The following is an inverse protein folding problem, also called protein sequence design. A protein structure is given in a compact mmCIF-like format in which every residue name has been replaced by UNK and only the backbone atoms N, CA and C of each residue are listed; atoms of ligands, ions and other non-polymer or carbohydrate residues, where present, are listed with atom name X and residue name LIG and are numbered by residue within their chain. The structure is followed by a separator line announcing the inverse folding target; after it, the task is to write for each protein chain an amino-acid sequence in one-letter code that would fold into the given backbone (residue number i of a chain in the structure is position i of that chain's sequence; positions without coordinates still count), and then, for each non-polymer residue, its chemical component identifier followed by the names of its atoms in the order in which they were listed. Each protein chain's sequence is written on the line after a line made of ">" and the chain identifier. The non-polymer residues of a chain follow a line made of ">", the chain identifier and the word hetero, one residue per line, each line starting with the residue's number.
data_IF_820055761977
#
_entry.id   IF_820055761977
#
_cell.length_a   1.000
_cell.length_b   1.000
_cell.length_c   1.000
_cell.angle_alpha   90.00
_cell.angle_beta   90.00
_cell.angle_gamma   90.00
#
_symmetry.space_group_name_H-M   'P 1'
#
loop_
_entity.id
_entity.type
_entity.pdbx_description
1 polymer ?
#
# COMPACT_ATOMS: atom_id res chain seq x y z
N UNK A 1 49.11 -18.06 -14.33
CA UNK A 1 48.25 -18.18 -13.41
C UNK A 1 47.40 -16.57 -14.24
N UNK A 2 46.53 -16.99 -14.62
CA UNK A 2 46.31 -15.48 -16.03
C UNK A 2 45.24 -15.49 -15.03
N UNK A 3 44.67 -14.15 -14.66
CA UNK A 3 43.87 -13.21 -13.89
C UNK A 3 42.81 -12.94 -14.70
N UNK A 4 42.04 -13.51 -14.77
CA UNK A 4 40.28 -13.23 -15.56
C UNK A 4 39.57 -12.09 -15.23
N UNK A 5 40.21 -10.78 -15.97
CA UNK A 5 39.03 -9.76 -14.96
C UNK A 5 37.77 -9.84 -15.49
N UNK A 6 36.96 -10.37 -14.36
CA UNK A 6 35.63 -10.31 -14.58
C UNK A 6 35.10 -8.44 -14.94
N UNK A 7 34.51 -8.73 -16.18
CA UNK A 7 33.66 -7.87 -16.50
C UNK A 7 32.30 -7.26 -16.03
N UNK A 8 32.59 -6.22 -15.26
CA UNK A 8 31.47 -5.85 -14.40
C UNK A 8 29.87 -5.19 -15.56
N UNK A 9 28.32 -5.55 -15.50
CA UNK A 9 27.60 -5.84 -16.25
C UNK A 9 27.66 -4.03 -16.76
N UNK A 10 27.42 -3.66 -17.56
CA UNK A 10 27.02 -2.03 -17.64
C UNK A 10 25.60 -2.21 -17.58
N UNK A 11 25.59 -1.08 -16.68
CA UNK A 11 24.03 -0.66 -16.53
C UNK A 11 23.34 0.07 -17.42
N UNK A 12 22.19 -0.62 -17.76
CA UNK A 12 21.39 -0.11 -19.02
C UNK A 12 20.59 1.24 -19.34
N UNK A 13 20.53 1.43 -20.14
CA UNK A 13 20.60 2.66 -20.81
C UNK A 13 19.17 3.07 -20.06
N UNK A 14 18.27 2.99 -20.04
CA UNK A 14 17.29 2.98 -18.99
C UNK A 14 17.61 3.16 -17.05
N UNK A 15 17.93 2.48 -16.92
CA UNK A 15 19.06 2.98 -15.16
C UNK A 15 19.69 4.08 -15.28
N UNK A 16 20.36 4.96 -16.54
CA UNK A 16 21.28 6.23 -16.59
C UNK A 16 20.13 7.43 -16.90
N UNK A 17 18.83 7.08 -17.59
CA UNK A 17 18.13 7.99 -17.81
C UNK A 17 17.24 8.23 -16.74
N UNK A 18 16.70 7.13 -15.80
CA UNK A 18 16.49 7.13 -14.70
C UNK A 18 17.05 8.34 -13.40
N UNK A 19 18.30 8.26 -13.59
CA UNK A 19 19.09 9.29 -12.46
C UNK A 19 19.25 10.76 -13.14
N UNK A 20 18.93 10.60 -14.40
CA UNK A 20 19.16 12.00 -14.37
C UNK A 20 18.24 12.79 -14.69
N UNK A 21 16.94 12.32 -14.58
CA UNK A 21 15.47 13.00 -14.12
C UNK A 21 15.63 13.13 -12.69
N UNK A 22 15.71 12.08 -11.65
CA UNK A 22 15.42 12.83 -10.53
C UNK A 22 16.65 13.45 -9.88
N UNK A 23 17.98 13.73 -10.93
CA UNK A 23 18.54 14.74 -10.23
C UNK A 23 18.15 16.24 -10.89
N UNK A 24 17.58 16.44 -11.60
CA UNK A 24 17.33 17.63 -12.73
C UNK A 24 16.09 18.14 -12.64
N UNK A 25 15.44 17.12 -11.92
CA UNK A 25 13.75 18.36 -11.64
C UNK A 25 13.72 19.13 -10.30
N UNK A 26 14.36 19.77 -10.20
CA UNK A 26 13.85 20.66 -9.24
C UNK A 26 13.06 21.86 -9.85
N UNK A 27 11.86 20.91 -10.85
CA UNK A 27 10.65 20.82 -11.20
C UNK A 27 9.89 22.52 -10.52
N UNK A 28 9.66 23.69 -10.76
CA UNK A 28 8.93 24.23 -10.09
C UNK A 28 7.67 23.48 -9.53
N UNK A 29 7.17 24.14 -8.44
CA UNK A 29 5.57 23.58 -7.83
C UNK A 29 4.92 23.89 -8.76
N UNK A 30 4.10 22.46 -9.43
CA UNK A 30 2.80 22.85 -10.12
C UNK A 30 2.11 24.00 -9.68
N UNK A 31 1.67 24.92 -11.00
CA UNK A 31 0.96 26.18 -10.36
C UNK A 31 -0.34 25.87 -10.44
N UNK A 32 -0.78 24.25 -10.81
CA UNK A 32 -1.96 24.97 -10.42
C UNK A 32 -3.54 23.06 -10.71
N UNK A 33 -2.37 23.07 -8.63
CA UNK A 33 -3.15 22.15 -8.11
C UNK A 33 -4.30 22.03 -7.57
N UNK A 34 -5.03 20.99 -8.10
CA UNK A 34 -6.28 20.72 -7.70
C UNK A 34 -6.67 20.10 -6.50
N UNK A 35 -7.57 20.69 -5.76
CA UNK A 35 -7.69 20.18 -4.43
C UNK A 35 -9.16 19.84 -3.96
N UNK A 36 -9.70 19.61 -4.93
CA UNK A 36 -11.10 19.66 -4.95
C UNK A 36 -11.65 18.22 -4.52
N UNK A 37 -12.07 17.68 -3.19
CA UNK A 37 -12.59 16.57 -2.58
C UNK A 37 -13.06 15.29 -3.78
N UNK A 38 -12.36 14.29 -3.46
CA UNK A 38 -12.55 12.96 -4.01
C UNK A 38 -13.08 11.63 -3.54
N UNK A 39 -14.29 11.09 -3.83
CA UNK A 39 -15.40 10.60 -2.84
C UNK A 39 -15.91 11.13 -1.71
N UNK A 40 -16.00 12.58 -1.99
CA UNK A 40 -16.50 13.54 -0.67
C UNK A 40 -15.41 13.66 0.46
N UNK A 41 -14.14 13.34 0.20
CA UNK A 41 -12.89 13.08 1.21
C UNK A 41 -11.82 14.89 1.07
N UNK A 42 -11.72 15.25 1.51
CA UNK A 42 -10.67 16.44 1.67
C UNK A 42 -9.04 15.86 1.44
N UNK A 43 -8.01 16.76 0.51
CA UNK A 43 -6.85 16.29 0.86
C UNK A 43 -6.54 17.10 2.65
N UNK A 44 -5.55 16.14 3.10
CA UNK A 44 -5.03 16.75 3.98
C UNK A 44 -3.82 17.83 3.25
N UNK A 45 -3.56 19.06 4.09
CA UNK A 45 -3.14 20.21 3.88
C UNK A 45 -1.80 19.92 4.71
N UNK A 46 -0.49 19.92 3.68
CA UNK A 46 0.29 19.95 4.40
C UNK A 46 0.93 21.60 4.05
N UNK A 47 1.53 22.32 5.62
CA UNK A 47 2.41 23.73 5.46
C UNK A 47 3.20 22.86 5.03
N UNK A 48 3.91 23.90 3.80
CA UNK A 48 5.17 24.11 3.15
C UNK A 48 5.07 25.17 2.63
N UNK A 49 6.35 25.20 1.43
CA UNK A 49 6.63 26.62 1.14
C UNK A 49 7.10 26.16 -0.21
N UNK A 50 6.20 26.80 -1.23
CA UNK A 50 6.00 27.07 -2.61
C UNK A 50 7.73 26.91 -3.60
N UNK A 51 7.61 26.81 -3.98
CA UNK A 51 8.91 27.32 -4.98
C UNK A 51 9.72 28.95 -5.52
N UNK A 52 8.23 29.30 -5.15
CA UNK A 52 8.32 30.95 -5.25
C UNK A 52 8.74 31.56 -3.17
N UNK A 53 9.11 30.53 -2.74
CA UNK A 53 9.14 30.99 -1.38
C UNK A 53 7.85 31.01 -0.45
N UNK A 54 6.60 30.71 -1.27
CA UNK A 54 5.69 31.40 -0.44
C UNK A 54 4.73 30.26 0.58
N UNK A 55 4.91 30.58 1.76
CA UNK A 55 4.59 29.68 3.04
C UNK A 55 2.91 29.40 2.69
N UNK A 56 2.25 28.27 2.74
CA UNK A 56 1.29 27.85 1.80
C UNK A 56 0.89 26.31 2.70
N UNK A 57 -0.73 26.62 2.42
CA UNK A 57 -1.55 24.92 2.81
C UNK A 57 -1.45 24.43 1.45
N UNK A 58 -0.52 23.47 1.29
CA UNK A 58 -0.57 22.53 -0.29
C UNK A 58 -0.99 21.09 0.24
N UNK A 59 -1.73 20.50 -0.76
CA UNK A 59 -2.46 19.31 -1.35
C UNK A 59 -3.21 19.55 -2.74
N UNK A 60 -3.52 18.65 -2.91
CA UNK A 60 -4.26 18.24 -4.35
C UNK A 60 -3.09 17.50 -5.13
N UNK A 61 -4.01 17.39 -6.45
CA UNK A 61 -3.37 16.72 -7.40
C UNK A 61 -3.24 17.70 -9.23
N UNK A 62 -2.36 17.52 -9.98
CA UNK A 62 -2.32 17.91 -10.93
C UNK A 62 -4.11 17.62 -12.29
N UNK A 63 -3.73 18.16 -12.70
CA UNK A 63 -4.82 18.44 -13.93
C UNK A 63 -5.36 16.67 -14.45
N UNK A 64 -4.31 16.44 -15.20
CA UNK A 64 -4.04 14.96 -15.59
C UNK A 64 -4.55 14.19 -14.49
N UNK A 65 -4.01 14.30 -13.20
CA UNK A 65 -4.69 12.96 -12.24
C UNK A 65 -5.59 13.47 -11.29
N UNK A 66 -6.22 14.75 -11.67
CA UNK A 66 -7.46 15.08 -11.79
C UNK A 66 -8.50 14.43 -12.46
N UNK A 67 -8.43 15.07 -13.64
CA UNK A 67 -9.26 14.09 -14.77
C UNK A 67 -9.31 12.70 -14.59
N UNK A 68 -8.55 12.12 -14.21
CA UNK A 68 -8.76 10.26 -14.10
C UNK A 68 -9.58 10.26 -12.88
N UNK A 69 -9.49 10.71 -12.02
CA UNK A 69 -10.47 10.89 -10.50
C UNK A 69 -11.82 11.49 -10.51
N UNK A 70 -11.73 12.46 -11.40
CA UNK A 70 -13.15 12.99 -11.89
C UNK A 70 -13.73 11.27 -12.85
N UNK A 71 -13.06 10.84 -13.88
CA UNK A 71 -13.59 9.61 -14.46
C UNK A 71 -14.12 8.41 -12.93
N UNK A 72 -13.11 8.13 -12.55
CA UNK A 72 -13.19 7.20 -11.65
C UNK A 72 -14.73 6.83 -10.55
N UNK A 73 -14.46 8.82 -10.02
CA UNK A 73 -15.86 9.06 -8.89
C UNK A 73 -17.21 9.21 -10.23
N UNK A 74 -17.14 9.07 -11.01
CA UNK A 74 -18.41 8.97 -12.60
C UNK A 74 -18.74 7.26 -12.10
N UNK A 75 -17.66 6.59 -12.57
CA UNK A 75 -17.94 5.20 -12.35
C UNK A 75 -18.13 4.18 -11.37
N UNK A 76 -17.37 5.03 -10.36
CA UNK A 76 -18.13 4.46 -8.78
C UNK A 76 -19.34 4.91 -8.84
N UNK A 77 -20.04 6.17 -8.94
CA UNK A 77 -21.19 6.35 -8.82
C UNK A 77 -22.12 5.53 -9.36
N UNK A 78 -21.73 5.21 -10.79
CA UNK A 78 -23.17 4.46 -11.40
C UNK A 78 -22.44 3.01 -10.81
N UNK A 79 -21.57 2.70 -10.65
CA UNK A 79 -21.82 1.06 -9.93
C UNK A 79 -22.57 0.82 -8.80
N UNK A 80 -22.31 2.04 -7.98
CA UNK A 80 -23.16 2.01 -6.68
C UNK A 80 -24.58 2.23 -6.48
N UNK A 81 -24.95 3.23 -7.67
CA UNK A 81 -26.60 3.22 -8.15
C UNK A 81 -27.08 1.79 -8.70
N UNK A 82 -26.35 1.19 -9.39
CA UNK A 82 -26.82 -0.39 -9.63
C UNK A 82 -26.58 -1.25 -8.88
N UNK A 83 -26.17 -0.89 -7.95
CA UNK A 83 -25.94 -2.07 -6.75
C UNK A 83 -27.12 -2.34 -6.07
N UNK A 84 -27.65 -3.45 -5.36
CA UNK A 84 -28.86 -3.39 -5.15
C UNK A 84 -28.67 -2.62 -3.16
N UNK A 85 -30.07 -2.06 -3.07
CA UNK A 85 -29.31 -1.90 -1.26
C UNK A 85 -28.53 -2.45 0.14
N UNK A 86 -29.34 -4.10 -0.20
CA UNK A 86 -28.63 -5.13 0.75
C UNK A 86 -27.49 -5.15 0.52
N UNK A 87 -26.95 -5.09 -0.82
CA UNK A 87 -25.51 -5.41 -1.32
C UNK A 87 -24.48 -4.43 -1.07
N UNK A 88 -24.62 -3.39 -0.82
CA UNK A 88 -23.88 -1.83 -0.62
C UNK A 88 -23.01 -2.07 0.90
N UNK A 89 -22.28 -3.15 0.96
CA UNK A 89 -22.01 -3.25 2.42
C UNK A 89 -20.49 -2.95 2.16
N UNK A 90 -20.21 -2.34 3.55
CA UNK A 90 -18.44 -1.85 3.60
C UNK A 90 -17.63 -3.19 3.40
N UNK A 91 -15.70 -2.96 4.04
CA UNK A 91 -15.48 -3.85 3.84
C UNK A 91 -15.40 -4.57 5.23
N UNK A 92 -16.11 -4.18 6.03
CA UNK A 92 -16.23 -5.02 7.87
C UNK A 92 -17.52 -5.56 7.64
N UNK A 93 -18.42 -5.56 5.89
CA UNK A 93 -20.09 -6.40 6.31
C UNK A 93 -20.84 -5.25 6.22
N UNK A 94 -20.65 -4.19 7.37
CA UNK A 94 -22.06 -3.59 7.48
C UNK A 94 -22.25 -2.67 6.37
N UNK A 95 -23.37 -2.18 6.90
CA UNK A 95 -23.88 -1.60 5.62
C UNK A 95 -23.49 -0.30 5.15
N UNK A 96 -22.93 -0.06 3.83
CA UNK A 96 -22.56 1.41 3.35
C UNK A 96 -23.60 2.65 3.10
N UNK A 97 -23.34 3.47 3.26
CA UNK A 97 -24.39 4.85 3.41
C UNK A 97 -23.86 5.71 2.17
N UNK A 98 -22.52 5.37 2.01
CA UNK A 98 -22.13 6.67 1.10
C UNK A 98 -21.44 5.68 0.14
N UNK A 99 -20.69 6.74 -1.32
CA UNK A 99 -19.99 5.69 -2.35
C UNK A 99 -18.75 5.88 -1.33
N UNK A 100 -18.34 6.36 -0.35
CA UNK A 100 -17.09 6.09 0.10
C UNK A 100 -16.56 5.26 1.36
N UNK A 101 -17.93 5.32 1.97
CA UNK A 101 -17.94 4.23 2.96
C UNK A 101 -17.76 2.49 1.78
N UNK A 102 -18.60 2.56 0.97
CA UNK A 102 -18.76 1.07 0.17
C UNK A 102 -16.96 1.33 -0.53
N UNK A 103 -16.58 2.16 -0.84
CA UNK A 103 -15.06 1.84 -1.51
C UNK A 103 -14.05 1.63 -0.12
N UNK A 104 -14.81 1.68 1.26
CA UNK A 104 -13.33 1.57 2.51
C UNK A 104 -12.60 2.92 2.60
N UNK A 105 -12.82 3.95 1.97
CA UNK A 105 -12.60 5.56 1.52
C UNK A 105 -12.92 6.23 3.09
N UNK A 106 -12.24 6.15 4.40
CA UNK A 106 -12.46 6.60 5.65
C UNK A 106 -12.18 8.54 5.89
N UNK A 107 -10.81 8.67 5.62
CA UNK A 107 -9.77 9.46 6.04
C UNK A 107 -9.85 10.71 4.64
N UNK A 108 -9.22 11.79 5.02
CA UNK A 108 -8.53 12.70 3.80
C UNK A 108 -7.30 11.71 3.34
N UNK A 109 -7.45 12.64 1.96
CA UNK A 109 -6.32 11.76 0.91
C UNK A 109 -4.91 12.37 1.05
N UNK A 110 -4.06 12.00 0.55
CA UNK A 110 -2.80 13.11 0.74
C UNK A 110 -2.60 12.78 -1.02
N UNK A 111 -2.44 14.46 -1.67
CA UNK A 111 -2.12 14.69 -2.71
C UNK A 111 -0.52 15.04 -2.79
N UNK A 112 -0.46 15.98 -3.70
CA UNK A 112 1.16 17.09 -3.74
C UNK A 112 2.01 16.70 -2.45
N UNK A 113 3.31 16.55 -2.40
CA UNK A 113 4.43 16.79 -1.15
C UNK A 113 5.42 17.38 -1.91
N UNK A 114 6.21 19.02 -1.73
CA UNK A 114 7.40 19.51 -2.45
C UNK A 114 8.52 18.59 -2.06
N UNK A 115 8.28 18.46 -0.49
CA UNK A 115 9.57 17.41 -0.10
C UNK A 115 9.45 16.03 -0.17
N UNK A 116 8.91 15.65 -0.77
CA UNK A 116 9.05 14.31 -0.97
C UNK A 116 9.62 14.54 -2.65
N UNK A 117 10.16 12.75 -2.78
CA UNK A 117 10.54 12.35 -4.07
C UNK A 117 9.33 11.59 -5.01
N UNK A 118 9.50 11.56 -6.20
CA UNK A 118 8.26 10.31 -7.07
C UNK A 118 7.05 11.73 -7.63
N UNK A 119 6.33 10.59 -7.88
CA UNK A 119 4.93 11.30 -8.31
C UNK A 119 4.04 12.23 -7.55
N UNK A 120 4.52 12.41 -6.11
CA UNK A 120 4.00 13.24 -5.12
C UNK A 120 4.18 14.87 -5.29
N UNK A 121 5.89 14.74 -6.05
CA UNK A 121 6.19 16.23 -6.32
C UNK A 121 5.80 16.96 -7.43
N UNK A 122 5.03 16.01 -8.27
CA UNK A 122 4.48 16.53 -9.67
C UNK A 122 2.85 17.24 -9.35
N UNK A 123 2.24 16.19 -8.20
CA UNK A 123 0.62 16.02 -7.92
C UNK A 123 0.26 14.96 -8.87
N UNK A 124 1.48 13.99 -9.17
CA UNK A 124 0.86 12.78 -9.93
C UNK A 124 0.35 11.69 -9.37
N UNK A 125 0.34 11.51 -7.83
CA UNK A 125 -0.05 10.38 -7.32
C UNK A 125 -0.86 11.04 -6.02
N UNK A 126 -1.49 9.69 -5.47
CA UNK A 126 -2.40 10.20 -4.28
C UNK A 126 -2.44 8.64 -3.56
N UNK A 127 -2.50 9.25 -2.48
CA UNK A 127 -2.53 8.40 -1.05
C UNK A 127 -4.01 8.43 -0.73
N UNK A 128 -4.46 6.94 -0.58
CA UNK A 128 -5.92 7.33 -0.37
C UNK A 128 -6.28 6.56 0.91
N UNK A 129 -6.62 7.39 1.91
CA UNK A 129 -7.05 7.23 3.23
C UNK A 129 -5.68 6.62 4.03
N UNK A 130 -4.60 7.24 3.73
CA UNK A 130 -3.29 6.89 4.14
C UNK A 130 -3.04 6.49 5.91
N UNK A 131 -3.95 7.08 6.61
CA UNK A 131 -4.15 6.55 8.11
C UNK A 131 -4.70 5.12 8.25
N UNK A 132 -5.56 4.64 7.37
CA UNK A 132 -5.93 3.20 7.64
C UNK A 132 -5.46 2.08 6.57
N UNK A 133 -4.81 2.25 5.47
CA UNK A 133 -4.17 1.46 4.44
C UNK A 133 -2.41 1.77 4.57
N UNK A 134 -1.68 0.85 5.07
CA UNK A 134 -0.47 0.87 5.07
C UNK A 134 0.50 0.63 4.32
N UNK A 135 2.16 0.91 4.42
CA UNK A 135 2.72 -0.07 3.86
C UNK A 135 2.52 -1.36 4.37
N UNK A 136 3.46 -2.49 3.29
CA UNK A 136 3.14 -3.30 3.62
C UNK A 136 4.92 -4.58 3.04
N UNK A 137 5.11 -5.54 3.45
CA UNK A 137 6.24 -6.22 2.77
C UNK A 137 5.61 -6.78 1.76
N UNK A 138 6.40 -7.06 0.74
CA UNK A 138 5.81 -7.63 -0.59
C UNK A 138 7.05 -8.84 -1.10
N UNK A 139 6.76 -10.01 -1.74
CA UNK A 139 7.60 -10.68 -1.98
C UNK A 139 8.23 -10.95 -3.38
N UNK A 140 8.88 -10.89 -4.19
CA UNK A 140 9.16 -11.12 -5.25
C UNK A 140 10.42 -12.49 -5.64
N UNK A 141 9.84 -13.78 -5.97
CA UNK A 141 10.51 -14.66 -6.63
C UNK A 141 11.10 -14.82 -7.85
N UNK A 142 12.34 -14.99 -8.58
CA UNK A 142 12.61 -14.94 -9.32
C UNK A 142 13.29 -16.44 -9.69
N UNK A 143 12.65 -16.92 -11.10
CA UNK A 143 13.71 -18.27 -11.38
C UNK A 143 14.41 -17.82 -12.13
N UNK A 144 15.69 -18.63 -11.90
CA UNK A 144 16.62 -18.18 -13.40
C UNK A 144 17.03 -18.93 -14.12
N UNK A 145 17.71 -19.25 -15.74
CA UNK A 145 17.19 -20.80 -16.15
C UNK A 145 17.38 -21.64 -15.78
N UNK A 146 18.53 -21.94 -14.80
CA UNK A 146 18.65 -22.95 -14.59
C UNK A 146 17.85 -23.90 -13.17
N UNK A 147 17.10 -22.82 -13.52
CA UNK A 147 15.47 -22.99 -12.30
C UNK A 147 16.11 -22.74 -10.90
N UNK A 148 17.30 -21.93 -10.04
CA UNK A 148 17.68 -21.63 -9.39
C UNK A 148 16.76 -20.82 -8.85
N UNK A 149 15.50 -20.37 -7.53
CA UNK A 149 14.90 -19.77 -7.34
C UNK A 149 15.48 -18.89 -6.00
N UNK A 150 15.44 -17.45 -6.46
CA UNK A 150 15.55 -16.23 -5.51
C UNK A 150 14.54 -15.87 -4.99
N UNK A 151 14.34 -15.25 -3.60
CA UNK A 151 13.50 -14.50 -2.92
C UNK A 151 13.99 -13.28 -3.13
N UNK A 152 12.99 -11.79 -3.35
CA UNK A 152 13.61 -10.49 -2.75
C UNK A 152 12.55 -10.04 -2.35
N UNK A 153 12.53 -9.11 -0.91
CA UNK A 153 11.48 -8.90 -0.35
C UNK A 153 11.72 -6.89 -0.78
N UNK A 154 10.45 -6.48 -0.90
CA UNK A 154 9.98 -5.25 -1.29
C UNK A 154 8.89 -4.63 -0.28
N UNK A 155 9.03 -3.08 -1.08
CA UNK A 155 8.32 -2.93 -0.09
C UNK A 155 8.87 -0.61 -0.51
N UNK A 156 7.79 0.02 0.01
CA UNK A 156 8.60 1.64 -0.13
C UNK A 156 10.05 1.52 0.13
N UNK A 157 10.66 2.47 -0.75
CA UNK A 157 12.10 2.49 -0.23
C UNK A 157 13.06 1.25 -0.51
N UNK A 158 12.51 0.00 -0.83
CA UNK A 158 13.53 -0.86 -1.23
C UNK A 158 14.48 -0.91 -2.01
N UNK A 159 14.18 -0.01 -3.46
CA UNK A 159 14.73 0.48 -4.40
C UNK A 159 16.10 1.66 -4.39
N UNK A 160 15.84 2.39 -3.24
CA UNK A 160 16.59 2.96 -2.54
C UNK A 160 17.65 2.89 -1.30
N UNK A 161 17.13 1.70 -0.77
CA UNK A 161 18.22 1.13 0.48
C UNK A 161 18.93 0.08 -0.19
N UNK A 162 18.44 -0.65 -1.32
CA UNK A 162 19.00 -1.25 -2.34
C UNK A 162 20.32 -0.81 -2.59
N UNK A 163 20.57 0.56 -3.52
CA UNK A 163 20.92 1.41 -4.33
C UNK A 163 22.39 2.30 -2.78
N UNK A 164 21.65 2.36 -2.03
CA UNK A 164 22.98 2.70 -0.83
C UNK A 164 23.06 1.80 -0.29
N UNK A 165 22.66 0.74 -0.19
CA UNK A 165 24.05 -0.71 0.22
C UNK A 165 25.43 -0.72 -0.52
N UNK A 166 24.87 -0.10 -2.65
CA UNK A 166 25.99 -0.55 -3.09
C UNK A 166 27.00 0.92 -2.93
N UNK A 167 26.97 1.52 -2.06
CA UNK A 167 27.94 2.70 -1.73
C UNK A 167 29.39 2.02 -0.62
N UNK A 168 29.99 2.82 -1.09
CA UNK A 168 31.23 2.61 -0.07
C UNK A 168 31.45 2.94 1.59
N UNK A 169 30.63 3.06 1.94
CA UNK A 169 30.16 3.34 3.56
C UNK A 169 29.31 1.78 4.36
N UNK A 170 30.13 1.08 5.31
CA UNK A 170 28.90 -0.46 6.44
C UNK A 170 28.01 0.50 6.91
N UNK A 171 27.67 1.65 7.30
CA UNK A 171 26.80 1.66 8.31
C UNK A 171 24.95 1.79 7.11
N UNK A 172 25.24 2.19 6.00
CA UNK A 172 24.28 1.93 5.13
C UNK A 172 23.90 0.62 4.69
N UNK A 173 24.53 -0.38 4.62
CA UNK A 173 24.70 -2.08 4.36
C UNK A 173 24.08 -2.24 5.95
N UNK A 174 24.59 -2.46 6.62
CA UNK A 174 23.86 -2.82 7.75
C UNK A 174 22.39 -2.49 8.02
N UNK A 175 21.98 -1.04 7.81
CA UNK A 175 20.56 -0.40 7.99
C UNK A 175 19.77 -1.33 6.71
N UNK A 176 20.26 -1.72 5.83
CA UNK A 176 19.61 -2.14 4.65
C UNK A 176 19.24 -3.54 4.69
N UNK A 177 20.15 -4.26 5.43
CA UNK A 177 20.30 -5.77 5.77
C UNK A 177 19.02 -5.85 6.41
N UNK A 178 19.02 -5.00 7.81
CA UNK A 178 18.19 -4.80 8.73
C UNK A 178 16.33 -4.63 8.43
N UNK A 179 16.25 -3.67 7.16
CA UNK A 179 15.23 -3.59 6.99
C UNK A 179 14.89 -4.89 6.12
N UNK A 180 15.41 -5.44 4.85
CA UNK A 180 14.98 -6.82 4.19
C UNK A 180 15.01 -7.54 5.23
N UNK A 181 15.46 -8.07 6.40
CA UNK A 181 15.24 -9.00 7.75
C UNK A 181 13.87 -8.88 7.87
N UNK A 182 13.90 -7.79 8.48
CA UNK A 182 12.35 -7.25 8.62
C UNK A 182 11.25 -7.62 7.83
N UNK A 183 10.98 -7.33 6.67
CA UNK A 183 10.43 -7.90 5.44
C UNK A 183 10.31 -9.29 5.61
N UNK A 184 11.50 -9.68 5.58
CA UNK A 184 11.40 -11.66 5.09
C UNK A 184 10.62 -11.71 6.56
N UNK A 185 10.85 -11.38 7.56
CA UNK A 185 9.93 -11.92 8.63
C UNK A 185 8.41 -11.77 8.57
N UNK A 186 8.27 -10.17 8.20
CA UNK A 186 6.84 -10.08 7.84
C UNK A 186 5.70 -11.20 6.77
N UNK A 187 6.81 -10.97 5.70
CA UNK A 187 6.50 -12.10 4.24
C UNK A 187 5.89 -13.81 5.18
N UNK A 188 7.16 -13.87 6.50
CA UNK A 188 7.12 -15.33 6.74
C UNK A 188 5.78 -15.55 7.67
N UNK A 189 5.48 -14.25 8.24
CA UNK A 189 3.95 -14.28 9.01
C UNK A 189 2.68 -14.23 8.12
N UNK A 190 2.58 -13.71 7.14
CA UNK A 190 1.94 -14.14 5.72
C UNK A 190 1.55 -15.47 5.71
N UNK A 191 2.87 -16.16 5.69
CA UNK A 191 2.62 -17.42 4.89
C UNK A 191 2.36 -18.62 5.95
N UNK A 192 2.62 -17.96 7.19
CA UNK A 192 2.21 -18.51 8.44
C UNK A 192 0.49 -18.84 8.69
N UNK A 193 0.33 -17.36 8.73
CA UNK A 193 -1.35 -17.08 8.47
C UNK A 193 -1.99 -17.90 7.47
N UNK A 194 -1.71 -17.51 6.28
CA UNK A 194 -2.11 -18.34 5.61
C UNK A 194 -2.29 -20.43 5.58
N UNK A 195 -1.51 -20.87 5.96
CA UNK A 195 -1.16 -22.03 6.58
C UNK A 195 -1.88 -21.72 7.64
N UNK A 196 -2.41 -21.18 8.96
CA UNK A 196 -3.02 -21.78 9.78
C UNK A 196 -4.55 -21.57 9.78
N UNK A 197 -4.86 -20.80 8.21
CA UNK A 197 -6.10 -20.70 7.84
C UNK A 197 -6.41 -21.78 6.99
N UNK A 198 -5.87 -23.18 6.74
CA UNK A 198 -5.87 -24.35 6.64
C UNK A 198 -5.37 -24.40 5.25
N UNK A 199 -5.43 -23.12 4.48
CA UNK A 199 -4.49 -23.32 3.03
C UNK A 199 -3.28 -23.52 2.77
N UNK A 200 -3.00 -24.29 2.10
CA UNK A 200 -1.73 -24.87 1.44
C UNK A 200 -0.84 -24.07 0.97
N UNK A 201 0.64 -24.00 0.59
CA UNK A 201 1.29 -22.95 0.13
C UNK A 201 1.94 -21.44 0.43
N UNK A 202 2.11 -20.61 -0.02
CA UNK A 202 3.00 -18.88 0.52
C UNK A 202 1.65 -18.34 -0.06
N UNK A 203 2.00 -17.62 0.75
CA UNK A 203 1.06 -15.83 0.57
C UNK A 203 1.36 -15.01 -0.60
N UNK A 204 0.15 -14.83 -1.55
CA UNK A 204 0.91 -14.30 -2.51
C UNK A 204 0.38 -12.60 -2.39
N UNK A 205 1.49 -12.14 -1.88
CA UNK A 205 1.65 -10.69 -1.93
C UNK A 205 2.84 -10.16 -3.24
N UNK A 206 2.87 -11.01 -4.01
CA UNK A 206 3.90 -10.35 -5.38
C UNK A 206 3.62 -9.17 -6.24
N UNK A 207 4.50 -8.36 -6.55
CA UNK A 207 4.50 -7.87 -7.66
C UNK A 207 3.11 -8.18 -8.71
N UNK A 208 2.53 -7.66 -9.14
CA UNK A 208 1.93 -7.87 -10.43
C UNK A 208 2.29 -8.71 -11.77
N UNK A 209 1.88 -9.97 -11.80
CA UNK A 209 2.03 -10.61 -12.94
C UNK A 209 1.75 -9.98 -14.16
N UNK A 210 2.31 -10.53 -15.40
CA UNK A 210 2.17 -10.16 -16.60
C UNK A 210 0.60 -10.63 -16.95
N UNK A 211 -0.15 -9.53 -17.36
CA UNK A 211 -1.26 -9.89 -17.89
C UNK A 211 -2.62 -10.12 -16.48
N UNK A 212 -2.29 -10.09 -15.58
CA UNK A 212 -2.76 -10.10 -14.17
C UNK A 212 -3.94 -8.87 -13.89
N UNK A 213 -4.77 -9.30 -13.92
CA UNK A 213 -6.07 -8.00 -13.88
C UNK A 213 -6.44 -7.83 -12.58
N UNK A 214 -6.14 -6.16 -12.48
CA UNK A 214 -6.74 -5.03 -11.48
C UNK A 214 -7.75 -6.34 -10.39
N UNK A 215 -8.51 -6.82 -10.48
CA UNK A 215 -9.31 -7.90 -10.23
C UNK A 215 -8.81 -9.01 -9.10
N UNK A 216 -7.89 -9.77 -9.63
CA UNK A 216 -7.08 -10.54 -9.48
C UNK A 216 -5.81 -10.60 -8.54
N UNK A 217 -5.33 -9.41 -8.44
CA UNK A 217 -4.42 -8.91 -8.03
C UNK A 217 -5.14 -8.47 -6.29
N UNK A 218 -6.51 -7.68 -6.64
CA UNK A 218 -7.24 -7.38 -5.32
C UNK A 218 -7.50 -8.54 -4.69
N UNK A 219 -8.26 -9.61 -5.27
CA UNK A 219 -8.45 -11.01 -4.32
C UNK A 219 -7.30 -11.95 -3.97
N UNK A 220 -6.24 -11.74 -4.18
CA UNK A 220 -4.72 -12.39 -3.71
C UNK A 220 -4.27 -11.09 -2.65
N UNK A 221 -4.46 -9.92 -2.35
CA UNK A 221 -3.93 -9.09 -1.74
C UNK A 221 -5.34 -8.95 -0.28
N UNK A 222 -6.17 -9.25 -0.75
CA UNK A 222 -7.63 -9.08 0.05
C UNK A 222 -7.10 -10.44 0.90
N UNK A 223 -6.80 -12.10 0.13
CA UNK A 223 -6.80 -13.20 0.78
C UNK A 223 -5.40 -12.69 1.65
N UNK A 224 -4.71 -12.85 1.33
CA UNK A 224 -3.13 -12.30 2.91
C UNK A 224 -3.53 -11.77 3.79
N UNK A 225 -4.43 -10.51 2.90
CA UNK A 225 -5.37 -9.53 4.61
C UNK A 225 -5.98 -10.39 5.57
N UNK A 226 -6.66 -10.78 5.09
CA UNK A 226 -8.03 -11.57 5.70
C UNK A 226 -7.22 -13.00 6.51
N UNK A 227 -6.75 -13.45 6.46
CA UNK A 227 -5.90 -14.43 6.83
C UNK A 227 -5.12 -13.96 8.11
N UNK A 228 -4.09 -13.43 7.24
CA UNK A 228 -3.23 -12.22 8.50
C UNK A 228 -4.42 -11.80 9.81
N UNK A 229 -5.41 -10.84 9.45
CA UNK A 229 -6.51 -10.48 10.16
C UNK A 229 -7.04 -11.72 11.19
N UNK A 230 -7.37 -12.74 10.55
CA UNK A 230 -7.70 -14.04 11.11
C UNK A 230 -6.74 -14.22 12.43
N UNK A 231 -6.05 -14.75 11.92
CA UNK A 231 -4.65 -15.28 12.73
C UNK A 231 -4.21 -14.48 13.77
N UNK A 232 -4.07 -13.25 13.65
CA UNK A 232 -3.86 -12.13 14.36
C UNK A 232 -5.36 -11.96 15.83
N UNK A 233 -6.15 -11.95 14.78
CA UNK A 233 -7.64 -11.60 15.63
C UNK A 233 -7.85 -12.65 16.66
N UNK A 234 -6.93 -13.41 16.91
CA UNK A 234 -7.08 -14.30 18.26
C UNK A 234 -6.69 -14.09 19.63
N UNK A 235 -5.32 -13.05 18.84
CA UNK A 235 -4.87 -12.86 20.19
C UNK A 235 -4.70 -11.08 20.48
N UNK A 236 -5.26 -10.63 19.60
CA UNK A 236 -5.45 -8.91 19.27
C UNK A 236 -6.91 -8.45 19.31
N UNK A 237 -7.20 -7.10 19.39
CA UNK A 237 -8.24 -6.66 18.86
C UNK A 237 -8.24 -5.74 17.73
N UNK A 238 -8.98 -5.40 16.58
CA UNK A 238 -8.71 -4.72 15.56
C UNK A 238 -8.79 -3.25 15.90
N UNK A 239 -9.15 -2.86 16.95
CA UNK A 239 -8.97 -1.64 17.39
C UNK A 239 -7.69 -1.71 18.72
N UNK A 240 -6.86 -0.55 19.00
CA UNK A 240 -7.29 0.81 18.01
C UNK A 240 -6.84 0.36 16.95
N UNK A 241 -6.98 1.25 15.85
CA UNK A 241 -6.32 0.95 14.45
C UNK A 241 -5.10 1.21 13.99
N UNK A 242 -4.27 2.17 14.98
CA UNK A 242 -3.21 2.50 15.33
C UNK A 242 -2.59 2.37 16.24
N UNK A 243 -1.91 1.85 16.66
CA UNK A 243 -0.53 1.83 17.02
C UNK A 243 0.45 2.23 18.24
N UNK A 244 0.81 3.32 18.71
CA UNK A 244 1.61 4.40 19.13
C UNK A 244 2.54 3.52 20.13
N UNK A 245 3.20 2.74 20.36
CA UNK A 245 4.51 2.29 21.18
C UNK A 245 5.59 2.13 20.32
N UNK A 246 7.30 1.82 21.28
CA UNK A 246 7.96 1.18 20.29
C UNK A 246 7.67 -0.08 19.87
N UNK A 247 7.89 -0.83 18.82
CA UNK A 247 8.44 -1.97 18.74
C UNK A 247 9.01 -3.03 19.54
N UNK A 248 8.88 -4.09 19.65
CA UNK A 248 9.72 -4.48 20.83
C UNK A 248 10.89 -5.41 19.56
N UNK A 249 12.19 -5.14 20.55
CA UNK A 249 13.83 -5.24 19.51
C UNK A 249 13.65 -6.38 19.66
N UNK A 250 14.00 -7.00 17.99
CA UNK A 250 13.89 -8.43 18.03
C UNK A 250 13.21 -9.56 18.30
N UNK A 251 11.41 -9.59 18.06
CA UNK A 251 10.41 -9.94 18.88
C UNK A 251 10.52 -11.44 18.39
N UNK A 252 11.54 -12.04 17.51
CA UNK A 252 11.49 -13.49 17.64
C UNK A 252 12.68 -14.30 18.68
N UNK A 253 13.69 -13.28 19.40
CA UNK A 253 14.10 -13.88 20.54
C UNK A 253 13.60 -13.20 21.79
N UNK A 254 13.26 -12.27 22.00
CA UNK A 254 12.25 -12.11 22.94
C UNK A 254 12.05 -12.96 23.93
N UNK A 255 12.04 -13.27 25.09
CA UNK A 255 11.54 -13.77 26.00
C UNK A 255 9.53 -13.47 26.00
N UNK A 256 8.87 -14.25 26.44
CA UNK A 256 7.39 -14.46 27.02
C UNK A 256 6.94 -13.38 27.57
N UNK A 257 7.64 -13.19 28.64
CA UNK A 257 7.36 -11.99 29.45
C UNK A 257 7.77 -10.74 29.20
N UNK A 258 8.91 -10.72 28.78
CA UNK A 258 8.95 -9.32 28.05
C UNK A 258 8.10 -9.17 26.61
N UNK A 259 7.58 -10.01 25.84
CA UNK A 259 6.16 -9.85 24.79
C UNK A 259 5.06 -8.91 25.90
N UNK A 260 4.57 -10.25 26.59
CA UNK A 260 3.27 -9.76 27.10
C UNK A 260 3.82 -8.43 27.95
N UNK A 261 4.52 -7.82 28.50
CA UNK A 261 5.13 -6.53 29.40
C UNK A 261 5.10 -5.92 28.10
N UNK A 262 5.36 -5.70 27.20
CA UNK A 262 5.52 -4.57 25.99
C UNK A 262 4.23 -4.67 25.32
N UNK A 263 3.27 -5.97 24.86
CA UNK A 263 2.38 -5.29 24.15
C UNK A 263 0.99 -5.10 24.76
N UNK A 264 0.92 -4.20 25.17
CA UNK A 264 -0.33 -4.20 25.79
C UNK A 264 -1.78 -4.04 25.33
N UNK A 265 -2.15 -4.42 23.97
CA UNK A 265 -3.06 -4.49 22.82
C UNK A 265 -3.60 -5.37 22.87
N UNK A 266 -3.07 -6.96 23.52
CA UNK A 266 -2.88 -8.16 23.20
C UNK A 266 -4.18 -8.42 24.32
N UNK A 267 -5.30 -9.14 23.77
CA UNK A 267 -6.50 -9.54 25.13
C UNK A 267 -5.47 -10.26 25.94
N UNK A 268 -6.42 -10.66 27.02
CA UNK A 268 -5.87 -11.49 28.34
C UNK A 268 -5.19 -12.76 27.85
N UNK A 269 -4.41 -13.13 28.42
CA UNK A 269 -3.84 -14.41 27.60
C UNK A 269 -4.53 -15.79 27.73
N UNK A 270 -4.84 -15.62 29.08
CA UNK A 270 -6.14 -17.15 29.05
C UNK A 270 -6.95 -17.40 28.48
N UNK A 271 -7.61 -16.00 27.77
CA UNK A 271 -8.71 -15.83 26.87
C UNK A 271 -8.73 -16.36 25.52
N UNK A 272 -7.18 -16.03 25.31
CA UNK A 272 -6.13 -16.10 23.49
C UNK A 272 -5.98 -17.51 23.61
N UNK A 273 -5.19 -18.08 24.34
CA UNK A 273 -4.80 -19.27 24.79
C UNK A 273 -6.07 -20.05 24.56
N UNK A 274 -7.38 -19.68 25.25
CA UNK A 274 -8.67 -20.63 25.48
C UNK A 274 -9.38 -20.70 23.22
N UNK A 275 -8.83 -19.68 22.96
CA UNK A 275 -9.67 -19.31 21.73
C UNK A 275 -8.75 -19.72 20.50
N UNK A 276 -7.54 -19.61 20.63
CA UNK A 276 -6.43 -20.59 20.15
C UNK A 276 -6.53 -22.26 20.02
N UNK A 277 -6.65 -22.77 21.18
CA UNK A 277 -7.02 -24.36 21.49
C UNK A 277 -8.24 -24.40 21.26
N UNK A 278 -9.07 -23.81 21.14
CA UNK A 278 -10.69 -23.89 20.27
C UNK A 278 -10.66 -23.95 18.59
N UNK A 279 -9.71 -22.92 18.15
CA UNK A 279 -9.64 -22.97 16.77
C UNK A 279 -9.13 -23.84 16.08
N UNK A 280 -7.90 -24.41 16.99
CA UNK A 280 -7.13 -25.98 16.44
C UNK A 280 -7.73 -27.00 16.47
N UNK A 281 -8.65 -27.15 17.67
CA UNK A 281 -9.79 -27.83 17.78
C UNK A 281 -10.49 -28.49 16.73
N UNK A 282 -11.20 -27.07 16.30
CA UNK A 282 -12.05 -27.06 15.23
C UNK A 282 -12.06 -27.17 13.89
N UNK A 283 -10.25 -26.78 13.53
CA UNK A 283 -9.41 -26.97 12.48
C UNK A 283 -8.38 -27.40 12.68
N UNK A 284 -8.06 -28.44 12.91
CA UNK A 284 -7.19 -29.36 12.65
C UNK A 284 -6.21 -29.22 11.11
N UNK A 285 -5.04 -28.90 11.64
CA UNK A 285 -3.90 -28.70 10.79
C UNK A 285 -2.91 -29.38 10.87
N UNK A 286 -1.95 -30.45 10.18
CA UNK A 286 -1.02 -31.32 10.28
C UNK A 286 0.19 -30.72 10.52
N UNK A 287 0.22 -29.46 9.38
CA UNK A 287 1.64 -28.48 9.45
C UNK A 287 1.52 -27.76 10.45
N UNK A 288 0.26 -27.61 11.15
CA UNK A 288 0.75 -26.49 12.92
C UNK A 288 0.91 -27.25 14.06
N UNK A 289 2.39 -27.54 14.61
CA UNK A 289 2.41 -28.46 15.56
C UNK A 289 2.89 -27.58 16.50
N UNK A 290 2.49 -26.43 17.00
CA UNK A 290 2.38 -25.46 18.24
C UNK A 290 1.59 -26.01 18.72
N UNK A 291 1.56 -26.25 20.39
CA UNK A 291 0.66 -26.16 21.17
C UNK A 291 -0.32 -24.65 21.44
N UNK A 292 -1.46 -24.47 21.74
CA UNK A 292 -2.24 -22.79 22.01
C UNK A 292 -1.24 -22.33 23.04
N UNK A 293 -0.73 -22.64 23.78
CA UNK A 293 0.53 -21.62 24.39
C UNK A 293 1.46 -21.05 23.50
N UNK A 294 2.04 -22.12 23.08
CA UNK A 294 3.05 -21.80 22.25
C UNK A 294 2.88 -21.11 20.56
N UNK A 295 1.87 -21.24 20.54
CA UNK A 295 0.81 -20.16 19.47
C UNK A 295 0.47 -19.06 19.69
N UNK A 296 0.38 -19.01 20.97
CA UNK A 296 -0.13 -17.45 21.51
C UNK A 296 1.32 -16.49 21.34
N UNK A 297 2.47 -17.13 22.15
CA UNK A 297 3.51 -16.58 21.46
C UNK A 297 4.21 -16.03 20.94
N UNK A 298 3.98 -17.21 19.75
CA UNK A 298 4.27 -17.08 18.25
C UNK A 298 3.60 -15.73 17.80
N UNK A 299 2.30 -15.63 17.91
CA UNK A 299 1.14 -14.43 17.20
C UNK A 299 1.83 -13.04 18.11
N UNK A 300 2.48 -13.17 19.56
CA UNK A 300 2.82 -11.72 19.53
C UNK A 300 3.98 -11.34 18.96
N UNK A 301 4.79 -12.45 18.45
CA UNK A 301 6.43 -12.23 17.89
C UNK A 301 5.77 -11.82 16.24
N UNK A 302 4.71 -12.39 15.73
CA UNK A 302 4.39 -12.19 14.37
C UNK A 302 3.60 -10.79 14.53
N UNK A 303 2.73 -10.61 14.92
CA UNK A 303 2.46 -9.10 15.34
C UNK A 303 3.51 -7.92 15.09
N UNK A 304 4.62 -8.04 15.91
CA UNK A 304 5.83 -6.67 15.86
C UNK A 304 6.56 -7.08 15.00
N UNK A 305 6.87 -8.26 14.15
CA UNK A 305 7.35 -8.10 13.09
C UNK A 305 6.64 -7.69 12.09
N UNK A 306 5.26 -7.88 11.68
CA UNK A 306 4.07 -7.24 10.86
C UNK A 306 4.17 -5.94 11.19
N UNK A 307 3.83 -5.16 12.15
CA UNK A 307 4.08 -3.99 12.58
C UNK A 307 4.61 -2.74 12.06
N UNK A 308 6.47 -3.16 12.01
CA UNK A 308 7.76 -2.61 11.59
C UNK A 308 7.15 -1.77 9.86
N UNK A 309 6.75 -3.18 8.95
CA UNK A 309 6.48 -2.43 7.84
C UNK A 309 4.86 -1.48 7.65
N UNK A 310 4.41 -1.54 8.30
CA UNK A 310 2.96 -0.91 8.41
C UNK A 310 3.04 0.15 9.20
N UNK A 311 4.00 1.04 9.13
CA UNK A 311 4.26 2.15 9.67
C UNK A 311 3.48 3.25 8.98
N UNK A 312 3.26 4.57 9.91
CA UNK A 312 3.39 5.96 9.06
C UNK A 312 4.64 6.66 9.12
N UNK A 313 4.12 7.30 8.23
CA UNK A 313 5.17 7.88 8.03
C UNK A 313 6.75 7.11 7.33
N UNK A 314 7.87 8.30 6.97
CA UNK A 314 8.98 7.64 6.47
C UNK A 314 9.53 6.38 7.15
N UNK A 315 9.93 5.56 6.28
CA UNK A 315 10.73 4.42 6.56
C UNK A 315 11.83 4.50 7.11
N UNK A 316 11.33 3.63 9.12
CA UNK A 316 12.08 3.06 9.68
C UNK A 316 12.18 2.12 10.52
N UNK A 317 13.04 1.34 10.79
CA UNK A 317 13.29 0.39 11.84
C UNK A 317 12.59 0.02 13.05
N UNK A 318 12.27 1.30 13.74
CA UNK A 318 12.15 1.45 15.00
C UNK A 318 11.12 2.86 15.17
N UNK A 319 9.77 2.44 14.08
CA UNK A 319 8.49 3.41 13.92
C UNK A 319 7.72 3.67 15.35
N UNK A 320 7.27 5.13 15.56
CA UNK A 320 7.01 4.83 17.19
C UNK A 320 5.55 5.08 16.89
N UNK A 321 4.71 5.01 15.39
CA UNK A 321 3.33 4.98 15.18
C UNK A 321 3.26 4.02 13.54
N UNK A 322 2.30 3.12 13.86
CA UNK A 322 1.68 2.44 13.37
C UNK A 322 0.37 1.66 13.39
N UNK A 323 0.19 1.08 11.81
CA UNK A 323 -1.48 0.72 11.55
C UNK A 323 -1.11 -0.76 12.64
N UNK A 324 -2.48 -0.85 13.11
CA UNK A 324 -2.55 -2.15 13.80
C UNK A 324 -2.70 -3.36 13.23
N UNK A 325 -1.60 -4.44 12.88
CA UNK A 325 -1.94 -5.73 11.82
C UNK A 325 -3.27 -6.59 11.85
N UNK A 326 -3.49 -6.13 13.34
CA UNK A 326 -5.05 -7.49 13.68
C UNK A 326 -6.08 -6.82 12.36
N UNK A 327 -5.89 -5.79 12.19
CA UNK A 327 -7.01 -5.07 11.12
C UNK A 327 -6.77 -5.44 9.78
N UNK A 328 -5.80 -6.45 9.51
CA UNK A 328 -5.43 -6.54 8.10
C UNK A 328 -4.71 -5.40 7.40
N UNK A 329 -4.43 -5.49 6.55
CA UNK A 329 -3.71 -3.90 5.54
C UNK A 329 -4.29 -3.87 4.11
N UNK A 330 -5.53 -4.48 3.95
CA UNK A 330 -6.29 -3.60 2.57
C UNK A 330 -7.76 -3.37 3.06
N UNK A 331 -7.86 -2.31 3.25
CA UNK A 331 -9.44 -1.38 3.42
C UNK A 331 -10.33 -1.27 2.14
N UNK A 332 -9.32 -1.09 0.87
CA UNK A 332 -10.24 -0.83 -0.19
C UNK A 332 -11.10 -2.07 -0.07
N UNK A 333 -12.18 -1.79 -1.08
CA UNK A 333 -13.25 -2.86 -2.18
C UNK A 333 -12.73 -3.17 -3.56
N UNK A 334 -12.80 -4.57 -4.04
CA UNK A 334 -12.66 -4.86 -5.10
C UNK A 334 -12.77 -3.97 -6.23
N UNK A 335 -14.36 -3.33 -6.07
CA UNK A 335 -14.67 -2.41 -6.86
C UNK A 335 -13.59 -1.52 -7.41
N UNK A 336 -13.88 -0.74 -6.33
CA UNK A 336 -12.41 1.03 -5.91
C UNK A 336 -11.10 0.49 -6.80
N UNK A 337 -10.19 -0.44 -6.10
CA UNK A 337 -9.15 -0.53 -6.80
C UNK A 337 -9.17 -1.01 -8.45
N UNK A 338 -10.63 -1.65 -8.73
CA UNK A 338 -10.22 -1.97 -10.28
C UNK A 338 -11.28 -0.67 -10.98
N UNK A 339 -11.67 0.04 -10.44
CA UNK A 339 -12.01 1.25 -11.01
C UNK A 339 -10.61 2.55 -11.15
N UNK A 340 -10.14 2.47 -10.31
CA UNK A 340 -8.40 3.23 -10.03
C UNK A 340 -8.07 2.67 -11.38
N UNK A 341 -7.35 1.38 -11.09
CA UNK A 341 -6.68 0.60 -12.13
C UNK A 341 -7.33 1.10 -13.61
N UNK A 342 -8.36 0.65 -13.82
CA UNK A 342 -8.88 0.49 -15.25
C UNK A 342 -9.81 1.98 -15.61
N UNK A 343 -10.52 2.29 -15.07
CA UNK A 343 -11.11 4.01 -15.77
C UNK A 343 -9.91 4.97 -15.51
N UNK A 344 -9.45 5.15 -13.98
CA UNK A 344 -8.37 5.90 -13.84
C UNK A 344 -7.35 5.84 -14.54
N UNK A 345 -6.98 4.65 -14.94
CA UNK A 345 -5.77 4.28 -15.72
C UNK A 345 -4.42 3.96 -15.04
N UNK A 346 -4.45 3.94 -13.44
CA UNK A 346 -3.85 4.52 -12.52
C UNK A 346 -2.71 3.34 -12.06
N UNK A 347 -1.48 3.14 -11.59
CA UNK A 347 -0.92 2.05 -10.85
C UNK A 347 -0.92 1.94 -9.54
N UNK A 348 -1.39 0.35 -9.03
CA UNK A 348 -1.40 0.49 -7.58
C UNK A 348 -0.18 0.69 -7.04
N UNK A 349 0.44 1.34 -5.60
CA UNK A 349 1.41 1.03 -5.29
C UNK A 349 1.07 -0.63 -4.47
N UNK A 350 0.07 -0.64 -4.53
CA UNK A 350 0.31 -2.21 -3.55
C UNK A 350 0.77 -3.56 -4.44
N UNK A 351 0.82 -3.12 -6.00
CA UNK A 351 1.13 -4.70 -6.29
C UNK A 351 2.21 -3.64 -8.31
N UNK A 352 2.04 -2.62 -8.39
CA UNK A 352 2.13 -2.26 -9.63
C UNK A 352 3.46 -1.76 -10.03
N UNK A 353 4.48 -1.75 -9.31
CA UNK A 353 5.32 -0.84 -9.15
C UNK A 353 6.83 -1.50 -8.84
N UNK A 354 6.91 -3.08 -9.54
CA UNK A 354 8.07 -4.13 -8.60
C UNK A 354 8.22 -3.91 -7.33
N UNK A 355 9.22 -4.34 -7.31
CA UNK A 355 10.02 -3.99 -5.82
C UNK A 355 9.71 -3.03 -4.80
N UNK A 356 9.34 -1.62 -5.67
CA UNK A 356 8.38 -0.62 -4.45
C UNK A 356 7.38 -1.26 -4.28
N UNK A 357 7.01 -2.05 -4.85
CA UNK A 357 5.17 -2.15 -4.41
C UNK A 357 5.12 -2.32 -3.11
N UNK A 358 4.24 -2.13 -2.59
CA UNK A 358 3.76 -2.65 -0.60
C UNK A 358 3.43 -1.03 -0.20
N UNK A 359 2.90 -0.28 -0.83
CA UNK A 359 2.40 1.07 -0.51
C UNK A 359 0.76 0.89 -0.92
N UNK A 360 0.08 0.55 0.02
CA UNK A 360 -1.56 0.25 -0.23
C UNK A 360 -2.12 1.11 -0.35
N UNK A 361 -1.72 2.21 0.01
CA UNK A 361 -3.03 3.90 0.10
C UNK A 361 -2.42 4.36 -1.35
N UNK A 362 -1.22 4.10 -2.20
CA UNK A 362 -1.16 5.00 -3.36
C UNK A 362 -1.26 4.58 -4.45
N UNK A 363 -1.90 5.50 -5.28
CA UNK A 363 -2.31 5.11 -6.90
C UNK A 363 -1.88 6.79 -7.63
N UNK A 364 -0.46 6.26 -8.69
CA UNK A 364 -0.19 7.45 -9.84
C UNK A 364 -0.37 7.19 -10.94
N UNK A 365 0.30 8.59 -11.95
CA UNK A 365 0.25 8.26 -13.20
C UNK A 365 1.15 7.72 -13.79
N UNK A 366 0.73 6.42 -14.76
CA UNK A 366 2.46 5.60 -14.74
C UNK A 366 2.80 6.93 -16.02
N UNK A 367 4.31 6.81 -16.08
CA UNK A 367 5.36 7.47 -16.29
C UNK A 367 4.84 8.11 -18.23
N UNK A 368 3.88 6.70 -19.02
CA UNK A 368 3.88 6.70 -20.12
C UNK A 368 2.65 7.51 -20.62
N UNK A 369 1.96 7.76 -19.37
CA UNK A 369 0.69 8.74 -19.05
C UNK A 369 0.71 10.07 -18.94
N UNK A 370 2.05 10.00 -17.80
CA UNK A 370 2.64 11.82 -18.22
C UNK A 370 2.58 12.40 -19.27
N UNK A 371 3.13 12.18 -20.21
CA UNK A 371 3.40 12.66 -21.66
C UNK A 371 2.21 13.03 -22.40
N UNK A 372 1.16 13.67 -21.71
CA UNK A 372 -0.05 14.66 -22.41
C UNK A 372 0.34 15.57 -23.09
N UNK A 373 0.68 15.22 -24.74
CA UNK A 373 1.02 16.71 -25.55
C UNK A 373 0.77 18.04 -24.72
N UNK A 374 1.86 19.14 -24.42
CA UNK A 374 1.06 20.57 -24.16
C UNK A 374 -0.18 21.11 -24.95
N UNK A 375 -0.69 20.41 -25.77
CA UNK A 375 -1.45 21.43 -26.68
C UNK A 375 -2.94 21.00 -26.96
N UNK A 376 -3.31 19.78 -25.71
CA UNK A 376 -4.65 19.47 -25.70
C UNK A 376 -5.76 20.33 -24.64
N UNK A 377 -5.46 21.17 -24.31
CA UNK A 377 -6.47 22.46 -23.44
C UNK A 377 -7.07 22.91 -24.48
N UNK A 378 -7.96 22.56 -25.05
CA UNK A 378 -9.22 23.54 -25.43
C UNK A 378 -10.25 22.33 -26.30
N UNK A 379 -10.94 21.97 -25.84
CA UNK A 379 -13.14 22.10 -25.76
C UNK A 379 -13.54 21.42 -24.34
N UNK A 380 -13.75 22.48 -23.59
CA UNK A 380 -14.99 21.87 -22.45
C UNK A 380 -16.17 21.70 -23.67
N UNK A 381 -17.18 20.65 -23.27
CA UNK A 381 -18.29 20.81 -24.05
C UNK A 381 -19.22 21.97 -23.73
N UNK A 382 -19.63 22.77 -25.09
CA UNK A 382 -19.91 23.80 -25.21
C UNK A 382 -21.61 23.20 -24.73
N UNK A 383 -22.19 23.77 -23.86
CA UNK A 383 -23.83 23.82 -23.75
C UNK A 383 -24.32 24.09 -24.85
N UNK A 384 -25.05 23.18 -25.60
CA UNK A 384 -25.60 23.48 -26.16
C UNK A 384 -26.86 24.26 -26.02
N UNK A 385 -26.99 25.85 -26.38
CA UNK A 385 -28.20 26.36 -25.53
C UNK A 385 -29.21 26.35 -26.89
N UNK A 386 -29.88 25.66 -25.78
CA UNK A 386 -31.09 25.66 -26.81
C UNK A 386 -31.60 27.57 -27.20
N UNK A 387 -31.36 27.34 -28.78
CA UNK A 387 -32.44 28.81 -29.15
C UNK A 387 -33.80 28.31 -29.97
N UNK A 388 -34.33 28.81 -28.75
CA UNK A 388 -36.13 29.26 -28.59
C UNK A 388 -36.16 30.13 -30.20
N UNK A 389 -36.33 29.74 -31.41
CA UNK A 389 -36.40 30.12 -32.58
C UNK A 389 -37.94 30.52 -32.44
N UNK A 390 -38.68 31.66 -32.51
CA UNK A 390 -40.05 32.12 -32.68
C UNK A 390 -40.14 31.55 -34.02
N UNK A 391 -41.47 31.28 -34.51
CA UNK A 391 -42.07 31.01 -35.82
C UNK A 391 -43.43 32.08 -35.25
N UNK A 392 -43.33 33.32 -36.63
CA UNK A 392 -44.66 33.70 -36.74
C UNK A 392 -44.73 33.49 -38.26
N UNK A 393 -46.22 33.78 -38.22
CA UNK A 393 -47.06 34.06 -39.57
C UNK A 393 -47.81 32.44 -40.42
N UNK A 394 -48.79 32.37 -40.20
CA UNK A 394 -49.89 32.70 -41.23
C UNK A 394 -51.57 32.79 -41.02
#
# INVERSE_FOLDING_TARGET
>A
MSGGQTRRPQQTQEERDQRTFDRTCSSPAPTNLDTRPFLGKSFTQSEGVSAEGRVGRFGGVNPTLRGRLDAVEAELNTRWGATPEDQRLKPDGSRASTVADWCGVRGSHIGWRPDRSGHHRSGSAIDIDASANPYIAIRQTNTAEDGTTTESFGGEEAGRINRQARGPAGAQRDAAQDVNAQRSQAVAVYDRARTFAGEQGQANVAPRSGGETAGAQYDRMRAASDHLSQYLGLVFRTAPGTVSRRPVEDPQNAERDVLIAAITEANPQAASVAAIQAHLTAHPNPAWTLSADETYVQILRDYESVRIPMQHGAVTTTPGRTRNPAAGFLQFTRSFTEVMANTGRLRWGGTSMGMESGDMMHFDLDRAAEEVPAGVCAAGPQSAAASSGGGGGS
#
